data_IF_702157404676
#
_entry.id   IF_702157404676
#
_cell.length_a   1.000
_cell.length_b   1.000
_cell.length_c   1.000
_cell.angle_alpha   90.00
_cell.angle_beta   90.00
_cell.angle_gamma   90.00
#
_symmetry.space_group_name_H-M   'P 1'
#
loop_
_entity.id
_entity.type
_entity.pdbx_description
1 polymer ?
#
# COMPACT_ATOMS: atom_id res chain seq x y z
N UNK A 1 -14.22 -4.23 19.13
CA UNK A 1 -15.43 -3.72 18.79
C UNK A 1 -15.91 -2.76 19.81
N UNK A 2 -15.12 -2.12 21.04
CA UNK A 2 -15.49 -1.05 22.01
C UNK A 2 -14.99 0.15 21.26
N UNK A 3 -13.53 0.41 20.19
CA UNK A 3 -13.33 1.37 20.01
C UNK A 3 -13.98 2.10 18.47
N UNK A 4 -14.85 1.23 18.21
CA UNK A 4 -16.11 1.73 17.03
C UNK A 4 -17.43 2.41 17.01
N UNK A 5 -17.74 2.32 18.79
CA UNK A 5 -18.94 3.00 19.04
C UNK A 5 -18.72 4.76 19.42
N UNK A 6 -17.28 4.83 19.74
CA UNK A 6 -16.77 5.93 20.24
C UNK A 6 -16.44 7.03 19.31
N UNK A 7 -16.55 6.36 18.02
CA UNK A 7 -15.74 7.52 16.82
C UNK A 7 -17.21 7.86 16.80
N UNK A 8 -17.62 9.19 16.83
CA UNK A 8 -18.29 9.53 15.62
C UNK A 8 -18.37 9.98 14.40
N UNK A 9 -19.69 9.27 13.84
CA UNK A 9 -19.84 9.43 12.60
C UNK A 9 -19.37 10.77 11.67
N UNK A 10 -18.95 11.74 12.23
CA UNK A 10 -18.15 12.74 11.66
C UNK A 10 -16.44 13.26 11.48
N UNK A 11 -16.23 12.41 12.69
CA UNK A 11 -14.76 12.64 12.84
C UNK A 11 -14.12 11.68 12.22
N UNK A 12 -13.85 12.15 10.65
CA UNK A 12 -12.89 11.81 9.63
C UNK A 12 -11.23 11.18 10.07
N UNK A 13 -10.59 12.25 10.76
CA UNK A 13 -9.53 11.64 11.54
C UNK A 13 -9.31 10.52 12.14
N UNK A 14 -9.98 10.53 13.04
CA UNK A 14 -10.33 9.15 13.92
C UNK A 14 -10.44 8.07 13.68
N UNK A 15 -11.64 8.21 12.08
CA UNK A 15 -11.70 7.07 10.58
C UNK A 15 -10.60 6.56 10.51
N UNK A 16 -9.41 7.75 9.79
CA UNK A 16 -8.63 7.18 9.38
C UNK A 16 -7.62 6.49 9.85
N UNK A 17 -7.31 7.27 10.98
CA UNK A 17 -6.30 6.66 12.14
C UNK A 17 -6.57 4.92 12.44
N UNK A 18 -7.89 4.99 12.56
CA UNK A 18 -8.27 3.70 12.91
C UNK A 18 -8.15 2.35 11.41
N UNK A 19 -8.54 3.13 10.69
CA UNK A 19 -8.14 2.68 9.13
C UNK A 19 -6.59 1.99 9.11
N UNK A 20 -5.67 2.85 9.36
CA UNK A 20 -4.15 2.72 9.06
C UNK A 20 -3.88 1.73 10.15
N UNK A 21 -4.41 2.00 11.28
CA UNK A 21 -4.25 0.88 12.31
C UNK A 21 -4.27 -0.41 12.41
N UNK A 22 -5.58 -0.62 11.79
CA UNK A 22 -6.19 -1.89 11.18
C UNK A 22 -5.45 -2.88 10.15
N UNK A 23 -4.88 -1.82 9.02
CA UNK A 23 -4.12 -2.34 8.08
C UNK A 23 -2.83 -2.94 8.96
N UNK A 24 -2.00 -2.09 9.50
CA UNK A 24 -0.61 -2.31 10.30
C UNK A 24 -0.81 -3.32 11.02
N UNK A 25 -1.88 -2.82 11.75
CA UNK A 25 -1.80 -4.33 12.77
C UNK A 25 -2.50 -5.74 12.28
N UNK A 26 -3.09 -5.92 11.33
CA UNK A 26 -4.00 -6.97 10.90
C UNK A 26 -3.48 -8.45 10.55
N UNK A 27 -3.93 -9.26 11.20
CA UNK A 27 -3.39 -10.73 11.83
C UNK A 27 -3.50 -11.18 10.36
N UNK A 28 -4.01 -11.17 9.54
CA UNK A 28 -3.93 -11.97 8.14
C UNK A 28 -2.87 -11.11 7.01
N UNK A 29 -2.86 -11.87 6.29
CA UNK A 29 -1.65 -11.09 4.92
C UNK A 29 -2.96 -10.08 4.39
N UNK A 30 -2.53 -8.76 4.07
CA UNK A 30 -3.18 -7.87 3.35
C UNK A 30 -2.58 -7.64 2.04
N UNK A 31 -3.04 -8.32 1.39
CA UNK A 31 -2.73 -8.15 -0.23
C UNK A 31 -3.19 -6.96 -1.02
N UNK A 32 -2.50 -5.62 -1.76
CA UNK A 32 -3.40 -4.76 -2.73
C UNK A 32 -3.17 -5.10 -3.89
N UNK A 33 -4.45 -5.13 -4.41
CA UNK A 33 -4.48 -5.49 -6.22
C UNK A 33 -4.66 -4.11 -6.83
N UNK A 34 -3.58 -3.90 -7.86
CA UNK A 34 -3.74 -2.04 -8.38
C UNK A 34 -3.68 -2.83 -9.83
N UNK A 35 -4.98 -2.49 -10.44
CA UNK A 35 -5.50 -2.46 -11.98
C UNK A 35 -5.64 -0.87 -12.67
N UNK A 36 -4.33 -0.02 -12.72
CA UNK A 36 -4.81 1.28 -13.06
C UNK A 36 -3.98 2.33 -12.14
N UNK A 37 -4.70 3.39 -12.12
CA UNK A 37 -4.20 4.73 -11.65
C UNK A 37 -4.35 4.27 -10.39
N UNK A 38 -2.96 4.42 -9.18
CA UNK A 38 -3.11 4.52 -7.67
C UNK A 38 -2.90 5.96 -7.56
N UNK A 39 -3.86 7.01 -7.01
CA UNK A 39 -2.88 8.19 -6.70
C UNK A 39 -4.09 8.52 -5.21
N UNK A 40 -2.74 9.31 -4.32
CA UNK A 40 -2.95 9.93 -3.34
C UNK A 40 -3.18 8.83 -2.62
N UNK A 41 -3.94 8.88 -1.70
CA UNK A 41 -4.28 7.53 -0.23
C UNK A 41 -4.02 6.34 -1.09
N UNK A 42 -4.88 6.18 -1.95
CA UNK A 42 -4.63 4.61 -3.28
C UNK A 42 -3.45 4.42 -3.19
N UNK A 43 -2.26 5.52 -3.56
CA UNK A 43 -0.70 4.88 -3.64
C UNK A 43 0.27 5.06 -2.21
N UNK A 44 -0.10 5.69 -1.13
CA UNK A 44 0.57 5.70 0.24
C UNK A 44 -0.14 4.31 0.90
N UNK A 45 -1.45 3.83 0.84
CA UNK A 45 -2.27 2.95 1.48
C UNK A 45 -1.23 1.55 1.56
N UNK A 46 -0.37 1.52 -0.46
CA UNK A 46 0.17 0.30 -0.36
C UNK A 46 1.35 0.06 0.36
N UNK A 47 2.04 0.97 0.66
CA UNK A 47 3.46 1.42 1.86
C UNK A 47 3.06 -0.21 3.14
N UNK A 48 1.62 0.23 3.44
CA UNK A 48 1.16 -0.14 4.31
C UNK A 48 0.61 -1.98 4.17
N UNK A 49 0.64 -1.96 2.93
CA UNK A 49 0.53 -3.27 2.85
C UNK A 49 1.63 -4.69 2.17
N UNK A 50 1.25 -5.70 2.72
CA UNK A 50 1.90 -6.58 3.13
C UNK A 50 2.48 -7.24 1.65
N UNK A 51 2.01 -7.43 0.43
CA UNK A 51 2.17 -7.74 -0.90
C UNK A 51 0.86 -6.55 -1.91
N UNK A 52 1.88 -6.37 -2.68
CA UNK A 52 1.03 -5.47 -3.60
C UNK A 52 1.48 -5.89 -5.18
N UNK A 53 0.54 -6.34 -5.81
CA UNK A 53 0.07 -6.85 -7.18
C UNK A 53 -0.48 -5.90 -7.99
N UNK A 54 0.48 -5.48 -8.85
CA UNK A 54 0.32 -4.45 -9.98
C UNK A 54 0.20 -4.52 -11.58
N UNK A 55 -0.96 -4.02 -12.19
CA UNK A 55 -1.23 -4.15 -13.80
C UNK A 55 0.08 -3.60 -14.13
N UNK A 56 0.93 -4.21 -15.24
CA UNK A 56 1.48 -3.16 -16.34
C UNK A 56 1.35 -1.96 -16.81
N UNK A 57 -0.08 -2.19 -16.60
CA UNK A 57 -0.81 -0.69 -17.13
C UNK A 57 -1.23 0.20 -15.76
N UNK A 58 -0.81 -0.22 -14.79
CA UNK A 58 -0.61 0.68 -13.76
C UNK A 58 0.24 1.98 -13.29
N UNK A 59 0.30 2.81 -12.72
CA UNK A 59 0.53 3.83 -12.52
C UNK A 59 0.54 4.60 -11.02
N UNK A 60 1.43 4.88 -10.29
CA UNK A 60 1.87 5.41 -9.13
C UNK A 60 1.49 6.87 -8.81
N UNK A 61 0.62 7.95 -8.32
CA UNK A 61 0.68 9.17 -8.19
C UNK A 61 0.46 9.81 -6.46
N UNK A 62 1.46 11.15 -6.33
CA UNK A 62 1.29 11.33 -5.14
C UNK A 62 1.38 12.81 -5.40
N UNK A 63 0.09 13.48 -5.61
CA UNK A 63 -0.24 15.12 -5.77
C UNK A 63 0.07 15.99 -4.63
N UNK A 64 0.69 15.60 -3.80
CA UNK A 64 0.62 16.70 -2.47
C UNK A 64 0.89 17.69 -2.46
N UNK A 65 2.10 17.99 -3.16
CA UNK A 65 2.42 19.84 -3.19
C UNK A 65 1.04 20.16 -4.28
N UNK A 66 1.27 19.62 -5.11
CA UNK A 66 0.41 20.63 -5.97
C UNK A 66 -1.25 20.76 -5.21
N UNK A 67 -1.44 20.12 -4.07
CA UNK A 67 -3.27 19.96 -3.41
C UNK A 67 -2.74 20.97 -2.29
N UNK A 68 -1.27 21.56 -1.88
CA UNK A 68 -0.99 22.05 -1.01
C UNK A 68 -1.21 21.65 0.67
N UNK A 69 -1.40 19.88 0.44
CA UNK A 69 -0.73 18.69 1.32
C UNK A 69 -0.03 18.08 1.57
N UNK A 70 0.46 17.69 3.14
CA UNK A 70 1.34 17.27 3.18
C UNK A 70 1.72 15.69 3.15
N UNK A 71 2.34 14.70 3.05
CA UNK A 71 2.44 13.52 2.55
C UNK A 71 1.37 12.91 3.67
N UNK A 72 0.43 12.15 3.38
CA UNK A 72 -0.34 10.86 4.58
C UNK A 72 0.19 9.29 4.52
N UNK A 73 -0.38 8.57 5.46
CA UNK A 73 -0.07 7.56 5.44
C UNK A 73 1.19 7.03 6.50
N UNK A 74 1.54 7.86 7.18
CA UNK A 74 2.95 7.55 6.71
C UNK A 74 3.81 7.49 5.95
N UNK A 75 3.56 8.17 4.59
CA UNK A 75 4.36 7.95 3.45
C UNK A 75 5.80 8.76 3.45
N UNK A 76 5.70 9.71 4.31
CA UNK A 76 6.79 9.93 4.27
C UNK A 76 8.21 9.71 5.18
N UNK A 77 7.66 8.63 5.69
CA UNK A 77 8.63 7.24 6.47
C UNK A 77 8.79 6.27 5.86
N UNK A 78 7.40 5.51 4.76
CA UNK A 78 7.43 4.09 4.33
C UNK A 78 8.37 4.23 2.96
N UNK A 79 7.94 5.30 2.80
CA UNK A 79 8.32 5.45 1.06
C UNK A 79 9.87 5.74 1.04
N UNK A 80 10.14 6.76 2.11
CA UNK A 80 12.26 6.25 2.27
C UNK A 80 12.39 5.20 2.70
N UNK A 81 12.10 3.99 3.21
CA UNK A 81 12.62 2.99 3.55
C UNK A 81 12.25 1.86 3.13
N UNK A 82 10.76 2.02 1.93
CA UNK A 82 11.28 1.05 0.80
C UNK A 82 11.52 1.54 -0.10
N UNK A 83 11.62 2.58 -1.38
CA UNK A 83 12.23 2.97 -2.21
C UNK A 83 13.68 3.55 -2.35
N UNK A 84 13.95 4.31 -0.83
CA UNK A 84 15.09 5.08 -0.95
C UNK A 84 14.82 6.68 -1.14
N UNK A 85 15.38 7.73 -0.29
CA UNK A 85 14.97 9.38 -0.67
C UNK A 85 14.72 9.53 -1.84
N UNK A 86 15.59 9.40 -3.09
CA UNK A 86 15.33 10.14 -4.11
C UNK A 86 14.52 9.47 -5.20
N UNK A 87 13.85 8.38 -4.96
CA UNK A 87 12.85 8.12 -5.47
C UNK A 87 11.23 8.32 -4.60
N UNK A 88 11.92 8.71 -2.77
CA UNK A 88 10.55 8.90 -2.56
C UNK A 88 10.25 10.48 -2.64
N UNK A 89 11.27 11.39 -2.74
CA UNK A 89 11.21 12.46 -3.28
C UNK A 89 10.66 12.74 -4.45
N UNK A 90 10.99 12.01 -5.63
CA UNK A 90 9.87 12.13 -6.68
C UNK A 90 8.70 12.21 -7.09
N UNK A 91 8.34 10.76 -6.51
CA UNK A 91 7.15 10.64 -5.98
C UNK A 91 5.98 11.36 -5.25
N UNK A 92 6.59 11.60 -4.01
CA UNK A 92 5.69 12.29 -2.39
C UNK A 92 5.60 13.68 -2.86
N UNK A 93 6.99 14.53 -3.52
CA UNK A 93 7.51 15.91 -3.10
C UNK A 93 7.37 16.38 -4.70
N UNK A 94 7.71 15.74 -5.45
CA UNK A 94 7.69 16.50 -6.86
C UNK A 94 6.39 16.31 -7.58
N UNK A 95 5.56 14.90 -7.15
CA UNK A 95 4.25 14.62 -7.69
C UNK A 95 4.72 14.17 -9.15
N UNK A 96 6.01 13.19 -8.94
CA UNK A 96 5.47 12.61 -10.43
C UNK A 96 5.42 11.09 -10.46
N UNK A 97 4.62 10.70 -11.79
CA UNK A 97 4.19 9.57 -11.93
C UNK A 97 5.17 8.51 -11.91
N UNK A 98 5.04 7.15 -11.27
CA UNK A 98 5.99 6.03 -11.15
C UNK A 98 5.69 4.93 -12.14
N UNK A 99 5.76 4.70 -12.94
CA UNK A 99 5.12 3.12 -13.89
C UNK A 99 5.06 2.33 -12.92
N UNK A 100 4.25 1.04 -13.30
CA UNK A 100 4.61 -0.34 -12.23
C UNK A 100 5.79 -1.25 -12.16
N UNK A 101 6.82 -0.69 -13.36
CA UNK A 101 8.02 -1.77 -13.21
C UNK A 101 9.02 -0.51 -12.51
N UNK A 102 8.72 0.64 -12.27
CA UNK A 102 9.42 1.50 -11.47
C UNK A 102 9.30 1.11 -10.57
N UNK A 103 7.95 0.97 -9.55
CA UNK A 103 7.37 0.84 -8.57
C UNK A 103 7.62 -0.82 -7.61
N UNK A 104 8.11 -1.32 -8.88
CA UNK A 104 8.66 -2.89 -8.54
C UNK A 104 10.28 -2.78 -8.16
N UNK A 105 10.74 -2.20 -9.22
CA UNK A 105 12.39 -1.98 -8.90
C UNK A 105 12.73 -1.12 -7.60
N UNK A 106 11.48 -0.24 -7.41
CA UNK A 106 11.26 0.42 -6.35
C UNK A 106 11.05 -0.25 -4.62
N UNK A 107 10.78 -1.21 -5.18
CA UNK A 107 10.28 -2.35 -4.09
C UNK A 107 8.65 -1.87 -3.09
N UNK A 108 8.04 -0.94 -4.09
CA UNK A 108 6.64 -0.85 -3.38
C UNK A 108 5.60 -1.57 -3.84
N UNK A 109 6.20 -2.01 -5.40
CA UNK A 109 5.10 -3.19 -6.30
C UNK A 109 6.33 -5.07 -5.95
N UNK A 110 4.83 -5.82 -5.16
CA UNK A 110 5.36 -7.28 -5.31
C UNK A 110 5.89 -7.94 -6.11
N UNK A 111 4.76 -7.70 -7.46
CA UNK A 111 4.86 -8.42 -8.94
C UNK A 111 4.34 -7.47 -9.97
N UNK A 112 4.49 -6.99 -10.79
CA UNK A 112 4.08 -6.76 -12.15
C UNK A 112 3.50 -7.92 -12.99
N UNK A 113 2.77 -7.67 -12.80
CA UNK A 113 1.42 -8.77 -14.31
C UNK A 113 0.90 -8.01 -15.10
N UNK A 114 0.53 -8.80 -16.28
CA UNK A 114 -0.05 -8.29 -17.93
C UNK A 114 -1.09 -7.77 -17.66
N UNK A 115 -2.08 -6.93 -17.81
CA UNK A 115 -3.22 -6.39 -17.79
C UNK A 115 -4.10 -7.43 -18.52
N UNK A 116 -3.74 -8.11 -19.75
CA UNK A 116 -4.75 -9.12 -20.09
C UNK A 116 -4.83 -10.42 -18.97
N UNK A 117 -3.83 -10.74 -18.33
CA UNK A 117 -3.83 -11.84 -17.66
C UNK A 117 -4.10 -11.16 -16.09
N UNK A 118 -4.88 -10.04 -15.71
CA UNK A 118 -4.20 -9.41 -14.44
C UNK A 118 -5.39 -10.26 -13.69
N UNK A 119 -6.74 -10.44 -13.85
CA UNK A 119 -7.52 -11.15 -13.00
C UNK A 119 -7.05 -12.59 -12.54
N UNK A 120 -6.98 -12.88 -13.58
CA UNK A 120 -6.47 -14.73 -13.79
C UNK A 120 -5.61 -15.03 -12.77
N UNK A 121 -4.52 -14.50 -13.09
CA UNK A 121 -2.78 -14.14 -12.26
C UNK A 121 -3.37 -14.05 -11.11
N UNK A 122 -3.95 -12.70 -10.69
CA UNK A 122 -4.07 -12.27 -9.26
C UNK A 122 -4.80 -13.50 -8.57
N UNK A 123 -5.96 -13.93 -8.91
CA UNK A 123 -6.87 -15.11 -8.38
C UNK A 123 -5.66 -16.18 -7.97
N UNK A 124 -5.07 -16.37 -8.85
CA UNK A 124 -4.39 -17.92 -8.52
C UNK A 124 -3.05 -17.70 -7.97
N UNK A 125 -2.71 -16.55 -8.18
CA UNK A 125 -1.73 -15.65 -6.51
C UNK A 125 -2.27 -16.09 -5.43
N UNK A 126 -3.16 -15.03 -5.37
CA UNK A 126 -3.90 -15.18 -3.79
C UNK A 126 -4.12 -16.58 -2.92
N UNK A 127 -5.23 -17.09 -4.34
CA UNK A 127 -5.51 -18.47 -4.34
C UNK A 127 -4.05 -19.25 -2.78
N UNK A 128 -2.70 -18.97 -3.67
CA UNK A 128 -1.89 -19.77 -3.19
C UNK A 128 -1.06 -18.93 -2.03
N UNK A 129 -1.22 -17.67 -1.79
CA UNK A 129 -0.79 -16.97 -1.01
C UNK A 129 -1.43 -16.96 0.37
N UNK A 130 -3.24 -17.01 0.72
CA UNK A 130 -3.97 -17.52 2.02
C UNK A 130 -4.09 -18.79 2.05
N UNK A 131 -3.44 -20.03 1.71
CA UNK A 131 -2.83 -20.92 1.97
C UNK A 131 -1.86 -20.97 3.11
N UNK A 132 -0.19 -20.29 1.93
CA UNK A 132 0.60 -20.20 2.95
C UNK A 132 0.90 -19.62 3.79
N UNK A 133 0.17 -18.26 3.95
CA UNK A 133 -0.12 -17.28 4.77
C UNK A 133 -0.38 -17.91 6.05
N UNK A 134 -1.33 -18.81 6.10
CA UNK A 134 -2.63 -19.59 7.40
C UNK A 134 -1.15 -20.34 8.30
N UNK A 135 0.11 -21.08 7.38
CA UNK A 135 1.07 -21.47 8.10
C UNK A 135 2.00 -20.29 8.45
N UNK A 136 2.30 -19.37 8.21
CA UNK A 136 3.43 -18.17 8.71
C UNK A 136 3.15 -17.61 9.10
N UNK A 137 1.61 -16.71 8.88
CA UNK A 137 1.88 -15.07 9.28
C UNK A 137 2.63 -14.92 10.23
N UNK A 138 2.31 -15.52 11.56
CA UNK A 138 2.53 -15.22 12.71
C UNK A 138 3.96 -14.52 13.41
N UNK A 139 4.65 -14.96 12.57
CA UNK A 139 6.33 -14.87 13.03
C UNK A 139 7.04 -13.05 12.74
N UNK A 140 6.76 -13.18 11.26
CA UNK A 140 7.00 -12.16 10.34
C UNK A 140 6.62 -10.51 10.68
N UNK A 141 5.09 -10.41 10.83
CA UNK A 141 4.50 -8.95 11.56
C UNK A 141 5.17 -8.49 12.99
N UNK A 142 5.30 -9.63 14.02
CA UNK A 142 5.92 -9.44 14.83
C UNK A 142 7.59 -8.69 14.90
N UNK A 143 7.76 -8.87 14.15
CA UNK A 143 9.55 -8.11 14.18
C UNK A 143 9.85 -7.28 13.76
N UNK A 144 8.80 -6.54 13.12
CA UNK A 144 9.03 -4.88 12.79
C UNK A 144 8.58 -3.85 13.92
N UNK A 145 8.37 -4.55 14.49
CA UNK A 145 7.30 -3.53 15.44
C UNK A 145 8.62 -3.37 16.77
N UNK A 146 9.90 -3.78 16.91
CA UNK A 146 10.87 -3.29 18.27
C UNK A 146 11.22 -2.19 18.09
#
# INVERSE_FOLDING_TARGET
>A
MEQLSLISSNDGDALYKLWVDKIIRHSKLVAALVNGPAVGIACTTLALCDVVLASDQAYFYCPFTQLGLNPEAASSYTFVHIMGYQKAVRLALLGEEMSAKEAHNAGLVTKVISHATFETETGNLISNYSRLAHQASASLKGQGNQ
#
